data_IF_880753233132
#
_entry.id   IF_880753233132
#
_cell.length_a   1.000
_cell.length_b   1.000
_cell.length_c   1.000
_cell.angle_alpha   90.00
_cell.angle_beta   90.00
_cell.angle_gamma   90.00
#
_symmetry.space_group_name_H-M   'P 1'
#
loop_
_entity.id
_entity.type
_entity.pdbx_description
1 polymer ?
#
# COMPACT_ATOMS: atom_id res chain seq x y z
N UNK A 1 22.09 -12.42 -10.77
CA UNK A 1 21.53 -11.73 -10.16
C UNK A 1 22.18 -11.03 -8.75
N UNK A 2 23.17 -10.33 -8.20
CA UNK A 2 23.46 -10.11 -7.07
C UNK A 2 22.66 -9.56 -5.96
N UNK A 3 22.53 -10.79 -4.86
CA UNK A 3 21.54 -10.46 -3.76
C UNK A 3 21.76 -9.10 -2.99
N UNK A 4 21.33 -7.98 -3.33
CA UNK A 4 21.19 -7.16 -2.45
C UNK A 4 20.34 -7.03 -1.15
N UNK A 5 20.95 -7.47 0.11
CA UNK A 5 20.87 -7.30 1.28
C UNK A 5 19.78 -6.63 1.96
N UNK A 6 19.66 -5.38 1.05
CA UNK A 6 18.33 -4.42 1.58
C UNK A 6 16.97 -4.38 0.96
N UNK A 7 17.16 -5.09 -0.05
CA UNK A 7 16.06 -5.07 -1.58
C UNK A 7 14.82 -5.97 -0.79
N UNK A 8 13.59 -5.60 -0.29
CA UNK A 8 12.88 -6.93 -0.36
C UNK A 8 12.04 -7.76 -1.28
N UNK A 9 12.28 -8.70 -1.76
CA UNK A 9 11.63 -9.47 -2.81
C UNK A 9 10.66 -8.93 -3.52
N UNK A 10 10.91 -8.11 -5.17
CA UNK A 10 9.81 -7.53 -5.51
C UNK A 10 9.72 -8.30 -6.76
N UNK A 11 8.66 -7.55 -7.36
CA UNK A 11 8.27 -8.59 -8.90
C UNK A 11 7.59 -9.64 -9.38
N UNK A 12 7.47 -10.48 -8.17
CA UNK A 12 6.86 -11.71 -7.75
C UNK A 12 5.26 -11.67 -8.39
N UNK A 13 4.70 -10.79 -8.65
CA UNK A 13 3.47 -10.47 -8.62
C UNK A 13 2.68 -11.59 -9.39
N UNK A 14 2.80 -12.38 -10.64
CA UNK A 14 2.26 -13.46 -11.43
C UNK A 14 2.05 -14.30 -10.49
N UNK A 15 2.38 -14.54 -8.84
CA UNK A 15 2.33 -15.70 -8.24
C UNK A 15 1.35 -15.27 -6.99
N UNK A 16 1.26 -13.50 -7.10
CA UNK A 16 0.22 -13.69 -5.94
C UNK A 16 -1.46 -14.15 -6.12
N UNK A 17 -1.83 -14.47 -5.60
CA UNK A 17 -3.87 -14.46 -5.46
C UNK A 17 -4.41 -13.80 -6.07
N UNK A 18 -3.81 -12.66 -5.54
CA UNK A 18 -4.69 -11.16 -6.12
C UNK A 18 -5.05 -10.93 -7.00
N UNK A 19 -3.91 -10.70 -7.62
CA UNK A 19 -3.45 -10.62 -8.94
C UNK A 19 -3.77 -11.78 -10.15
N UNK A 20 -3.47 -12.82 -9.97
CA UNK A 20 -4.18 -14.13 -10.50
C UNK A 20 -5.40 -13.49 -10.67
N UNK A 21 -6.57 -13.35 -9.43
CA UNK A 21 -8.08 -13.30 -9.23
C UNK A 21 -7.95 -11.91 -10.22
N UNK A 22 -7.47 -10.92 -10.23
CA UNK A 22 -7.64 -9.58 -10.93
C UNK A 22 -7.53 -9.99 -12.28
N UNK A 23 -6.84 -10.17 -12.90
CA UNK A 23 -6.72 -10.99 -14.45
C UNK A 23 -8.12 -11.39 -14.56
N UNK A 24 -8.29 -12.56 -13.74
CA UNK A 24 -9.67 -13.44 -14.39
C UNK A 24 -10.72 -12.30 -14.69
N UNK A 25 -11.00 -11.54 -13.82
CA UNK A 25 -11.72 -10.02 -13.31
C UNK A 25 -11.46 -9.47 -14.86
N UNK A 26 -10.47 -9.07 -15.49
CA UNK A 26 -9.85 -8.47 -16.54
C UNK A 26 -10.47 -9.02 -17.89
N UNK A 27 -10.36 -10.31 -18.10
CA UNK A 27 -10.27 -10.87 -19.48
C UNK A 27 -11.63 -11.20 -18.95
N UNK A 28 -12.01 -11.40 -18.26
CA UNK A 28 -13.83 -11.74 -18.05
C UNK A 28 -14.52 -10.71 -17.96
N UNK A 29 -14.07 -8.98 -17.66
CA UNK A 29 -15.05 -7.87 -17.95
C UNK A 29 -14.64 -8.02 -19.50
N UNK A 30 -13.75 -8.04 -20.53
CA UNK A 30 -13.59 -7.92 -21.88
C UNK A 30 -14.53 -8.64 -22.60
N UNK A 31 -14.68 -10.12 -22.04
CA UNK A 31 -15.75 -10.64 -23.11
C UNK A 31 -16.97 -10.71 -22.84
N UNK A 32 -17.37 -10.04 -20.82
CA UNK A 32 -18.69 -9.58 -20.32
C UNK A 32 -19.25 -8.22 -21.65
N UNK A 33 -18.21 -6.98 -22.14
CA UNK A 33 -18.43 -6.32 -22.39
C UNK A 33 -18.71 -6.07 -23.91
N UNK A 34 -17.59 -7.40 -24.42
CA UNK A 34 -17.94 -7.68 -25.83
C UNK A 34 -19.92 -8.16 -26.30
N UNK A 35 -20.46 -8.87 -25.25
CA UNK A 35 -21.62 -9.59 -25.73
C UNK A 35 -22.70 -8.37 -25.27
N UNK A 36 -22.67 -7.73 -23.94
CA UNK A 36 -23.73 -7.46 -23.56
C UNK A 36 -23.53 -5.95 -23.41
N UNK A 37 -22.62 -5.20 -23.70
CA UNK A 37 -22.42 -3.42 -23.65
C UNK A 37 -22.29 -3.20 -24.78
N UNK A 38 -22.82 -2.20 -25.34
CA UNK A 38 -22.75 -1.78 -26.50
C UNK A 38 -21.25 -1.08 -26.54
N UNK A 39 -20.95 -1.56 -28.06
CA UNK A 39 -19.61 -0.94 -28.32
C UNK A 39 -19.26 0.07 -28.21
N UNK A 40 -19.65 1.41 -28.91
CA UNK A 40 -19.50 2.84 -28.24
C UNK A 40 -19.99 3.41 -27.17
N UNK A 41 -20.41 2.44 -26.14
CA UNK A 41 -20.76 2.87 -25.00
C UNK A 41 -19.57 3.52 -24.08
N UNK A 42 -19.69 4.83 -23.60
CA UNK A 42 -18.86 5.07 -22.46
C UNK A 42 -18.95 4.43 -21.36
N UNK A 43 -19.44 3.11 -21.10
CA UNK A 43 -19.97 2.14 -20.00
C UNK A 43 -18.98 1.27 -20.10
N UNK A 44 -18.96 1.16 -21.13
CA UNK A 44 -17.86 -0.35 -21.92
C UNK A 44 -16.22 0.68 -21.00
N UNK A 45 -15.80 1.41 -22.12
CA UNK A 45 -14.68 1.76 -21.66
C UNK A 45 -14.16 1.92 -20.23
N UNK A 46 -15.47 2.57 -19.19
CA UNK A 46 -15.24 2.30 -18.09
C UNK A 46 -14.63 0.93 -17.10
N UNK A 47 -15.81 0.14 -17.69
CA UNK A 47 -15.81 -1.36 -17.02
C UNK A 47 -14.21 -1.46 -17.21
N UNK A 48 -13.85 -1.78 -18.51
CA UNK A 48 -13.02 -2.72 -18.82
C UNK A 48 -11.52 -1.97 -18.40
N UNK A 49 -11.03 -0.50 -18.54
CA UNK A 49 -10.41 0.66 -17.36
C UNK A 49 -10.25 -0.27 -16.16
N UNK A 50 -11.19 0.09 -15.55
CA UNK A 50 -11.80 0.03 -14.00
C UNK A 50 -10.87 -1.61 -13.66
N UNK A 51 -11.60 -2.68 -14.33
CA UNK A 51 -10.71 -3.75 -14.52
C UNK A 51 -9.38 -4.04 -14.82
N UNK A 52 -8.75 -3.17 -15.63
CA UNK A 52 -7.77 -3.17 -16.19
C UNK A 52 -6.72 -2.23 -14.86
N UNK A 53 -7.19 -1.32 -14.18
CA UNK A 53 -6.40 -0.71 -13.47
C UNK A 53 -6.38 -1.33 -11.92
N UNK A 54 -7.08 -2.02 -11.80
CA UNK A 54 -7.26 -3.28 -10.37
C UNK A 54 -6.21 -4.45 -10.59
N UNK A 55 -5.75 -5.13 -11.74
CA UNK A 55 -4.86 -5.65 -12.09
C UNK A 55 -3.60 -4.90 -12.00
N UNK A 56 -3.26 -4.29 -12.55
CA UNK A 56 -2.03 -3.03 -12.84
C UNK A 56 -1.09 -2.57 -11.74
N UNK A 57 -2.43 -2.10 -11.43
CA UNK A 57 -2.10 -1.39 -10.02
C UNK A 57 -1.36 -2.45 -8.54
N UNK A 58 -1.83 -3.78 -8.77
CA UNK A 58 -1.25 -4.81 -7.82
C UNK A 58 0.15 -5.48 -8.57
N UNK A 59 0.44 -5.23 -10.03
CA UNK A 59 1.45 -5.14 -10.81
C UNK A 59 2.39 -4.01 -10.16
N UNK A 60 2.35 -3.16 -10.37
CA UNK A 60 2.72 -1.82 -10.38
C UNK A 60 3.10 -1.87 -8.67
N UNK A 61 2.29 -1.92 -7.78
CA UNK A 61 2.87 -1.84 -6.34
C UNK A 61 3.46 -2.96 -6.02
N UNK A 62 3.35 -4.42 -6.56
CA UNK A 62 4.72 -5.65 -6.40
C UNK A 62 5.95 -5.00 -6.88
N UNK A 63 6.21 -4.42 -8.15
CA UNK A 63 7.19 -3.87 -8.17
C UNK A 63 8.02 -2.95 -7.42
N UNK A 64 7.16 -1.94 -7.53
CA UNK A 64 7.51 -0.71 -6.38
C UNK A 64 8.37 -1.21 -5.14
N UNK A 65 7.47 -2.16 -4.67
CA UNK A 65 7.69 -3.29 -3.34
C UNK A 65 9.10 -2.80 -2.60
N UNK A 66 10.16 -3.21 -3.69
CA UNK A 66 11.72 -3.60 -3.39
C UNK A 66 12.48 -1.88 -3.25
N UNK A 67 11.63 -1.01 -3.81
CA UNK A 67 11.99 0.48 -2.95
C UNK A 67 11.30 1.09 -2.45
N UNK A 68 9.93 0.98 -2.32
CA UNK A 68 8.97 1.59 -1.39
C UNK A 68 7.68 1.00 -1.31
N UNK A 69 7.55 0.65 0.30
CA UNK A 69 6.60 -0.18 0.76
C UNK A 69 5.45 0.97 0.83
N UNK A 70 5.32 2.11 1.06
CA UNK A 70 4.40 3.01 0.99
C UNK A 70 3.42 3.15 -0.44
N UNK A 71 4.54 3.24 -1.82
CA UNK A 71 4.20 3.31 -2.57
C UNK A 71 3.16 1.89 -3.28
N UNK A 72 3.76 0.95 -2.74
CA UNK A 72 3.26 -0.41 -2.93
C UNK A 72 1.76 -0.44 -1.96
N UNK A 73 1.65 -0.07 -0.71
CA UNK A 73 0.63 -0.23 -0.28
C UNK A 73 -0.53 0.53 -0.53
N UNK A 74 -0.05 2.10 -1.52
CA UNK A 74 -1.16 2.64 -1.99
C UNK A 74 -1.63 2.33 -3.19
N UNK A 75 -0.78 1.83 -4.19
CA UNK A 75 -1.48 1.40 -5.24
C UNK A 75 -1.97 -0.22 -5.45
N UNK A 76 -1.87 -0.81 -4.08
CA UNK A 76 -2.63 -1.98 -3.68
C UNK A 76 -3.96 -1.35 -3.35
N UNK A 77 -4.33 -0.36 -2.73
CA UNK A 77 -5.38 0.70 -2.08
C UNK A 77 -6.25 0.64 -3.37
N UNK A 78 -5.43 1.17 -4.48
CA UNK A 78 -5.78 1.37 -5.59
C UNK A 78 -6.73 0.83 -6.81
N UNK A 79 -5.54 -0.79 -6.57
CA UNK A 79 -6.24 -1.31 -6.96
C UNK A 79 -7.83 -1.88 -6.72
N UNK A 80 -8.25 -1.96 -5.11
CA UNK A 80 -8.96 -2.62 -4.51
C UNK A 80 -10.42 -1.75 -5.01
N UNK A 81 -9.96 0.24 -5.05
CA UNK A 81 -11.13 0.66 -5.36
C UNK A 81 -11.44 0.64 -6.89
N UNK A 82 -10.50 0.40 -7.54
CA UNK A 82 -11.07 0.02 -9.14
C UNK A 82 -12.03 -0.61 -9.53
N UNK A 83 -11.54 -1.86 -8.22
CA UNK A 83 -12.62 -3.02 -8.42
C UNK A 83 -13.93 -2.79 -7.57
N UNK A 84 -14.04 -1.91 -6.86
CA UNK A 84 -15.39 -1.70 -6.21
C UNK A 84 -16.20 -0.21 -6.91
N UNK A 85 -15.12 0.15 -7.98
CA UNK A 85 -16.12 0.77 -8.57
C UNK A 85 -16.54 0.16 -10.27
N UNK A 86 -16.16 -0.86 -10.59
CA UNK A 86 -16.37 -2.10 -11.31
C UNK A 86 -17.51 -3.02 -10.66
N UNK A 87 -17.46 -3.39 -9.37
CA UNK A 87 -18.52 -3.56 -8.97
C UNK A 87 -19.86 -2.68 -9.12
N UNK A 88 -20.17 -1.44 -8.50
CA UNK A 88 -21.07 -0.91 -8.96
C UNK A 88 -21.71 -0.71 -10.88
N UNK A 89 -20.48 -1.14 -11.15
CA UNK A 89 -21.03 -0.99 -13.07
C UNK A 89 -21.89 -2.18 -12.80
N UNK A 90 -21.55 -3.38 -12.83
CA UNK A 90 -21.88 -4.95 -12.55
C UNK A 90 -23.20 -4.88 -12.03
N UNK A 91 -23.57 -4.19 -10.87
CA UNK A 91 -24.86 -3.87 -9.49
C UNK A 91 -26.25 -3.37 -10.59
N UNK A 92 -25.25 -2.05 -11.13
CA UNK A 92 -26.45 -1.56 -11.85
C UNK A 92 -26.33 -1.66 -13.41
N UNK A 93 -25.94 -2.65 -13.73
CA UNK A 93 -26.22 -4.03 -15.31
C UNK A 93 -27.20 -4.54 -14.67
N UNK A 94 -27.28 -4.90 -14.17
CA UNK A 94 -28.31 -6.06 -13.57
C UNK A 94 -29.49 -5.11 -13.25
N UNK A 95 -29.43 -4.16 -12.16
CA UNK A 95 -30.48 -3.10 -11.92
C UNK A 95 -31.36 -3.00 -12.57
N UNK A 96 -30.39 -2.15 -13.67
CA UNK A 96 -30.89 -1.22 -15.11
C UNK A 96 -31.83 -2.21 -15.78
N UNK A 97 -31.21 -3.25 -16.06
CA UNK A 97 -32.38 -4.65 -17.34
C UNK A 97 -32.91 -5.14 -16.36
N UNK A 98 -33.24 -5.14 -14.70
CA UNK A 98 -34.33 -5.92 -14.11
C UNK A 98 -33.82 -7.50 -13.46
N UNK A 99 -32.61 -7.38 -13.85
CA UNK A 99 -31.78 -8.88 -13.80
C UNK A 99 -31.75 -9.61 -12.12
N UNK A 100 -31.46 -10.64 -11.90
CA UNK A 100 -31.56 -11.01 -10.60
C UNK A 100 -29.99 -10.49 -10.15
N UNK A 101 -29.78 -10.02 -9.01
CA UNK A 101 -28.69 -10.11 -8.41
C UNK A 101 -28.63 -11.41 -7.20
N UNK A 102 -27.36 -11.93 -7.07
CA UNK A 102 -27.63 -13.33 -6.63
C UNK A 102 -27.04 -12.96 -5.13
N UNK A 103 -28.22 -13.97 -4.22
CA UNK A 103 -27.61 -13.92 -2.56
C UNK A 103 -26.64 -14.85 -2.21
N UNK A 104 -26.24 -14.60 -1.12
CA UNK A 104 -24.86 -14.88 -0.79
C UNK A 104 -24.86 -17.00 -0.56
N UNK A 105 -26.20 -17.19 -0.50
CA UNK A 105 -26.20 -18.24 0.05
C UNK A 105 -27.04 -19.55 -1.51
N UNK A 106 -26.88 -18.15 -2.87
CA UNK A 106 -27.81 -18.76 -4.12
C UNK A 106 -26.49 -19.72 -4.57
N UNK A 107 -27.03 -21.05 -5.10
CA UNK A 107 -25.81 -22.47 -5.65
C UNK A 107 -25.34 -21.95 -6.98
N UNK A 108 -25.77 -20.96 -7.31
CA UNK A 108 -25.13 -20.62 -8.35
C UNK A 108 -23.42 -19.86 -7.81
N UNK A 109 -23.79 -19.24 -6.92
CA UNK A 109 -23.07 -18.12 -6.37
C UNK A 109 -21.92 -19.27 -5.56
N UNK A 110 -22.64 -20.28 -4.92
CA UNK A 110 -21.68 -20.91 -4.06
C UNK A 110 -20.99 -21.60 -5.42
N UNK A 111 -20.76 -22.18 -6.28
CA UNK A 111 -20.30 -22.93 -7.21
C UNK A 111 -19.42 -21.81 -8.15
N UNK A 112 -19.54 -20.74 -7.88
CA UNK A 112 -18.72 -19.70 -8.79
C UNK A 112 -17.60 -19.40 -8.06
N UNK A 113 -18.04 -19.33 -6.43
CA UNK A 113 -17.04 -19.10 -5.68
C UNK A 113 -15.52 -20.18 -5.16
N UNK A 114 -16.87 -21.36 -5.05
CA UNK A 114 -15.26 -22.94 -5.41
C UNK A 114 -14.70 -22.71 -6.10
N UNK A 115 -14.63 -22.45 -7.37
CA UNK A 115 -13.92 -22.51 -8.26
C UNK A 115 -12.83 -21.53 -7.93
N UNK A 116 -13.48 -20.51 -7.38
CA UNK A 116 -12.06 -19.42 -6.63
C UNK A 116 -11.17 -19.85 -5.96
N UNK A 117 -11.85 -20.42 -4.62
CA UNK A 117 -11.15 -21.22 -3.59
C UNK A 117 -10.18 -22.24 -4.18
N UNK A 118 -10.68 -23.34 -5.16
CA UNK A 118 -9.87 -24.22 -5.86
C UNK A 118 -8.75 -23.80 -5.92
N UNK A 119 -8.48 -22.68 -7.21
CA UNK A 119 -8.02 -22.22 -7.95
C UNK A 119 -6.62 -21.50 -7.23
N UNK A 120 -7.29 -20.38 -6.16
CA UNK A 120 -5.79 -20.37 -4.84
C UNK A 120 -5.68 -21.05 -4.39
N UNK A 121 -6.19 -22.31 -3.77
CA UNK A 121 -5.65 -23.88 -3.10
C UNK A 121 -4.51 -24.26 -4.20
N UNK A 122 -4.41 -24.43 -5.38
CA UNK A 122 -3.54 -24.77 -5.98
C UNK A 122 -2.40 -24.42 -6.69
N UNK A 123 -1.27 -24.93 -6.86
CA UNK A 123 -0.31 -24.48 -7.15
C UNK A 123 -0.16 -22.69 -8.42
N UNK A 124 -0.08 -21.75 -7.97
CA UNK A 124 0.47 -20.57 -8.91
C UNK A 124 1.29 -20.81 -9.92
N UNK A 125 2.01 -21.36 -9.86
CA UNK A 125 2.95 -22.30 -11.27
C UNK A 125 2.68 -23.00 -12.29
N UNK A 126 1.39 -23.35 -12.30
CA UNK A 126 0.72 -23.93 -13.36
C UNK A 126 0.76 -23.67 -14.33
N UNK A 127 0.83 -22.16 -14.90
CA UNK A 127 0.65 -21.46 -16.25
C UNK A 127 -0.88 -21.26 -16.33
N UNK A 128 -1.40 -22.38 -15.82
CA UNK A 128 -2.91 -21.96 -16.71
C UNK A 128 -3.51 -20.80 -16.35
N UNK A 129 -4.66 -20.09 -16.99
CA UNK A 129 -5.39 -19.15 -17.57
C UNK A 129 -6.32 -19.26 -16.35
N UNK A 130 -5.93 -18.11 -15.76
CA UNK A 130 -6.68 -18.13 -14.53
C UNK A 130 -8.62 -17.69 -14.78
N UNK A 131 -9.05 -17.10 -16.33
CA UNK A 131 -10.30 -16.87 -16.42
C UNK A 131 -10.61 -18.26 -16.43
N UNK A 132 -9.90 -19.34 -17.45
CA UNK A 132 -10.73 -20.41 -17.68
C UNK A 132 -11.72 -21.05 -17.38
N UNK A 133 -11.79 -21.04 -16.16
CA UNK A 133 -13.24 -21.95 -15.44
C UNK A 133 -14.02 -20.99 -15.36
N UNK A 134 -14.13 -20.16 -15.80
CA UNK A 134 -15.21 -18.74 -15.57
C UNK A 134 -15.65 -18.63 -17.03
N UNK A 135 -15.46 -19.41 -18.42
CA UNK A 135 -15.58 -18.91 -19.67
C UNK A 135 -16.50 -19.56 -19.67
N UNK A 136 -17.97 -21.12 -19.40
CA UNK A 136 -18.73 -21.35 -19.17
C UNK A 136 -19.67 -19.93 -18.81
N UNK A 137 -19.69 -19.85 -17.80
CA UNK A 137 -20.46 -18.93 -17.12
C UNK A 137 -20.44 -17.53 -17.80
N UNK A 138 -19.38 -16.96 -18.43
CA UNK A 138 -19.64 -15.59 -18.73
C UNK A 138 -19.73 -15.78 -20.41
N UNK A 139 -19.10 -16.35 -21.04
CA UNK A 139 -19.54 -16.24 -22.29
C UNK A 139 -20.41 -17.34 -22.89
N UNK A 140 -20.82 -18.47 -22.51
CA UNK A 140 -21.98 -19.30 -22.51
C UNK A 140 -23.24 -18.97 -22.21
N UNK A 141 -23.02 -18.69 -20.46
CA UNK A 141 -23.80 -17.94 -19.78
C UNK A 141 -24.94 -16.99 -20.57
N UNK A 142 -25.97 -16.50 -19.82
CA UNK A 142 -27.17 -15.49 -20.30
C UNK A 142 -26.42 -14.10 -19.51
N UNK A 143 -26.90 -12.72 -19.67
CA UNK A 143 -26.58 -11.90 -18.93
C UNK A 143 -26.43 -11.79 -17.32
N UNK A 144 -27.50 -12.26 -16.89
CA UNK A 144 -27.66 -12.81 -15.60
C UNK A 144 -26.28 -13.35 -15.11
N UNK A 145 -26.23 -14.66 -15.72
CA UNK A 145 -24.96 -15.50 -15.21
C UNK A 145 -24.05 -14.63 -15.09
N UNK A 146 -23.24 -14.25 -16.43
CA UNK A 146 -22.41 -13.21 -16.62
C UNK A 146 -21.69 -13.07 -15.53
N UNK A 147 -22.52 -11.93 -15.36
CA UNK A 147 -22.90 -10.11 -14.33
C UNK A 147 -22.76 -10.81 -12.95
N UNK A 148 -23.41 -12.03 -12.78
CA UNK A 148 -23.60 -12.45 -10.99
C UNK A 148 -21.66 -13.40 -10.99
N UNK A 149 -21.55 -13.48 -12.05
CA UNK A 149 -20.08 -14.70 -12.05
C UNK A 149 -19.38 -13.63 -11.70
N UNK A 150 -18.88 -12.51 -12.46
CA UNK A 150 -17.94 -11.41 -12.69
C UNK A 150 -17.98 -10.71 -10.61
N UNK A 151 -19.11 -10.48 -10.29
CA UNK A 151 -19.64 -9.75 -9.06
C UNK A 151 -19.12 -11.04 -8.35
N UNK A 152 -19.04 -12.26 -8.39
CA UNK A 152 -18.65 -13.51 -7.18
C UNK A 152 -17.00 -12.87 -7.39
N UNK A 153 -16.24 -13.02 -8.60
CA UNK A 153 -15.08 -12.67 -8.94
C UNK A 153 -14.51 -11.39 -8.01
N UNK A 154 -14.92 -10.28 -8.08
CA UNK A 154 -14.88 -9.20 -7.44
C UNK A 154 -14.47 -9.43 -6.31
N UNK A 155 -15.87 -9.75 -5.65
CA UNK A 155 -15.98 -10.26 -4.05
C UNK A 155 -14.94 -10.57 -3.82
N UNK A 156 -14.00 -11.81 -4.26
CA UNK A 156 -13.26 -12.73 -4.14
C UNK A 156 -11.56 -12.05 -4.28
N UNK A 157 -11.66 -11.43 -4.85
CA UNK A 157 -10.70 -10.27 -5.42
C UNK A 157 -10.13 -9.23 -4.34
N UNK A 158 -11.48 -8.84 -3.95
CA UNK A 158 -11.31 -7.65 -2.99
C UNK A 158 -11.20 -8.25 -1.63
N UNK A 159 -11.35 -9.48 -1.41
CA UNK A 159 -11.29 -10.11 -0.20
C UNK A 159 -9.43 -10.24 -0.10
N UNK A 160 -8.83 -10.68 -1.06
CA UNK A 160 -7.97 -11.08 -1.15
C UNK A 160 -7.11 -9.56 -0.79
N UNK A 161 -7.41 -9.22 -1.65
CA UNK A 161 -7.01 -7.24 -1.82
C UNK A 161 -6.43 -7.05 -0.35
N UNK A 162 -8.20 -7.20 0.68
CA UNK A 162 -7.82 -6.35 1.62
C UNK A 162 -6.94 -7.14 2.55
N UNK A 163 -6.75 -8.63 2.72
CA UNK A 163 -5.75 -9.57 3.72
C UNK A 163 -4.34 -8.82 2.43
N UNK A 164 -4.05 -8.75 1.94
CA UNK A 164 -2.71 -7.96 1.23
C UNK A 164 -2.31 -6.51 1.70
N UNK A 165 -3.39 -6.00 2.00
CA UNK A 165 -3.48 -4.38 2.20
C UNK A 165 -2.74 -4.51 3.94
N UNK A 166 -4.01 -5.06 4.71
CA UNK A 166 -3.80 -5.32 6.11
C UNK A 166 -2.39 -6.02 6.35
N UNK A 167 -1.74 -7.02 5.38
CA UNK A 167 -0.36 -7.75 5.75
C UNK A 167 0.72 -6.90 5.34
N UNK A 168 0.56 -6.22 4.30
CA UNK A 168 1.63 -4.74 3.94
C UNK A 168 1.75 -4.17 5.04
N UNK A 169 0.57 -3.47 5.68
CA UNK A 169 0.20 -2.33 7.07
C UNK A 169 0.81 -3.01 7.91
N UNK A 170 0.85 -4.00 8.36
CA UNK A 170 1.26 -4.66 9.33
C UNK A 170 2.98 -4.70 9.39
N UNK A 171 3.38 -5.29 8.15
CA UNK A 171 4.56 -5.29 7.93
C UNK A 171 5.31 -3.89 8.07
N UNK A 172 4.95 -2.80 7.57
CA UNK A 172 5.36 -1.31 7.68
C UNK A 172 5.37 -1.22 9.02
N UNK A 173 4.25 -1.88 9.74
CA UNK A 173 4.56 -1.46 11.29
C UNK A 173 5.85 -1.97 12.10
N UNK A 174 5.81 -3.13 11.88
CA UNK A 174 6.85 -4.12 12.14
C UNK A 174 8.43 -3.55 12.04
N UNK A 175 9.00 -3.56 10.48
CA UNK A 175 9.72 -3.70 10.18
C UNK A 175 9.89 -2.31 9.42
N UNK A 176 9.79 -1.39 9.55
CA UNK A 176 9.29 0.32 9.14
C UNK A 176 9.66 0.07 7.60
N UNK A 177 9.77 1.69 6.95
CA UNK A 177 9.87 1.71 5.26
C UNK A 177 11.24 1.23 4.99
N UNK A 178 11.64 1.65 3.45
CA UNK A 178 12.89 1.26 3.12
C UNK A 178 13.66 2.09 3.77
N UNK A 179 13.36 3.34 3.49
CA UNK A 179 14.20 4.64 4.07
C UNK A 179 14.63 3.99 5.14
N UNK A 180 14.13 3.69 6.37
CA UNK A 180 13.76 3.60 7.93
C UNK A 180 15.57 2.34 7.90
N UNK A 181 14.90 1.88 7.51
CA UNK A 181 15.81 0.39 7.08
C UNK A 181 17.49 0.65 6.22
N UNK A 182 17.47 1.60 5.39
CA UNK A 182 18.68 1.82 5.07
C UNK A 182 19.64 2.75 5.93
N UNK A 183 18.69 4.01 6.68
CA UNK A 183 18.86 4.56 7.87
C UNK A 183 19.61 3.86 9.05
N UNK A 184 18.88 2.84 9.04
CA UNK A 184 19.53 1.85 10.23
C UNK A 184 20.74 1.35 9.70
N UNK A 185 20.84 0.63 8.76
CA UNK A 185 21.88 -0.16 7.89
C UNK A 185 23.50 1.45 8.09
N UNK A 186 23.15 2.43 7.28
CA UNK A 186 23.92 3.64 7.50
C UNK A 186 24.33 3.66 9.17
N UNK A 187 23.21 3.61 9.84
CA UNK A 187 23.67 3.84 11.04
C UNK A 187 24.79 2.82 11.92
N UNK A 188 24.10 1.40 11.61
CA UNK A 188 25.42 -0.01 12.12
C UNK A 188 26.66 0.12 11.29
N UNK A 189 26.19 0.97 10.04
CA UNK A 189 28.06 0.84 9.50
C UNK A 189 28.74 1.77 10.06
N UNK A 190 28.33 3.15 10.50
CA UNK A 190 29.29 4.07 11.12
C UNK A 190 29.73 3.35 12.49
N UNK A 191 28.91 2.77 13.27
CA UNK A 191 29.20 2.06 14.44
C UNK A 191 30.45 1.33 14.46
N UNK A 192 30.07 0.46 13.04
CA UNK A 192 31.57 -0.56 12.79
C UNK A 192 32.68 -0.54 12.61
N UNK A 193 32.37 1.17 12.17
CA UNK A 193 34.00 1.88 11.56
C UNK A 193 34.46 2.98 12.41
N UNK A 194 33.71 3.10 13.94
CA UNK A 194 34.47 3.85 14.74
C UNK A 194 35.46 3.36 14.78
N UNK A 195 36.82 4.28 15.28
CA UNK A 195 38.64 3.56 15.49
C UNK A 195 38.37 3.18 17.13
N UNK A 196 38.52 1.86 17.05
CA UNK A 196 39.01 1.52 18.53
C UNK A 196 39.25 2.66 19.37
N UNK A 197 39.05 2.36 20.58
CA UNK A 197 39.70 3.73 21.43
C UNK A 197 40.84 3.97 21.81
N UNK A 198 41.21 5.27 21.53
CA UNK A 198 42.47 5.99 21.49
C UNK A 198 42.39 5.46 23.14
N UNK A 199 43.32 4.37 23.82
CA UNK A 199 43.45 4.17 24.81
C UNK A 199 45.24 4.11 24.99
N UNK A 200 45.82 5.03 25.42
CA UNK A 200 47.39 5.28 25.36
C UNK A 200 47.92 6.69 25.65
N UNK A 201 48.10 7.34 26.85
CA UNK A 201 48.73 8.43 27.36
C UNK A 201 49.76 9.03 26.48
N UNK A 202 50.24 10.02 25.96
CA UNK A 202 51.35 11.20 26.54
C UNK A 202 51.52 12.68 25.47
N UNK A 203 51.84 13.61 26.30
CA UNK A 203 51.85 15.30 25.90
C UNK A 203 52.90 15.27 24.81
N UNK A 204 52.44 16.37 23.50
CA UNK A 204 53.73 16.71 23.49
C UNK A 204 53.98 17.31 21.75
N UNK A 205 54.21 18.48 21.74
CA UNK A 205 53.98 20.21 21.04
C UNK A 205 54.46 19.71 19.27
N UNK A 206 53.76 20.28 18.28
CA UNK A 206 54.16 20.80 16.64
C UNK A 206 53.09 20.66 16.11
N UNK A 207 53.27 21.89 16.11
CA UNK A 207 52.78 22.77 14.98
C UNK A 207 51.80 22.59 13.63
N UNK A 208 51.09 23.29 12.72
CA UNK A 208 49.88 22.74 11.90
C UNK A 208 50.37 23.26 10.69
N UNK A 209 50.50 21.89 9.48
CA UNK A 209 51.24 21.91 8.13
C UNK A 209 49.84 20.99 7.41
N UNK A 210 49.65 21.62 6.55
CA UNK A 210 48.90 21.32 5.39
C UNK A 210 48.01 20.30 5.30
N UNK A 211 46.57 20.19 5.19
CA UNK A 211 45.73 19.36 4.77
C UNK A 211 44.80 19.77 3.66
N UNK A 212 44.68 20.40 2.42
CA UNK A 212 43.86 20.32 1.43
C UNK A 212 43.18 18.85 0.82
N UNK A 213 42.21 18.64 1.28
CA UNK A 213 41.63 17.31 1.20
C UNK A 213 40.24 17.90 1.34
N UNK A 214 38.59 18.87 0.72
CA UNK A 214 37.90 18.95 0.52
C UNK A 214 36.97 17.66 0.05
N UNK A 215 35.90 17.89 1.03
CA UNK A 215 34.93 16.49 1.26
C UNK A 215 35.03 16.40 -0.53
N UNK A 216 34.74 15.06 -1.38
CA UNK A 216 34.08 14.85 -2.40
C UNK A 216 32.34 15.22 -2.75
N UNK A 217 32.24 15.41 -3.76
CA UNK A 217 31.30 16.69 -4.13
C UNK A 217 29.63 15.07 -4.92
N UNK A 218 30.24 14.42 -4.79
CA UNK A 218 29.52 13.14 -5.64
C UNK A 218 28.48 12.62 -4.58
N UNK A 219 28.34 12.96 -3.17
CA UNK A 219 26.87 12.54 -2.35
C UNK A 219 25.84 13.08 -2.24
N UNK A 220 25.23 13.81 -3.43
CA UNK A 220 24.47 14.48 -3.92
C UNK A 220 22.90 13.76 -3.63
N UNK A 221 22.07 13.84 -3.06
CA UNK A 221 20.61 12.52 -3.40
C UNK A 221 19.91 12.89 -4.36
N UNK A 222 20.27 11.85 -4.83
CA UNK A 222 19.02 11.97 -6.66
C UNK A 222 17.48 13.01 -5.60
N UNK A 223 17.44 14.15 -6.85
CA UNK A 223 16.15 15.08 -6.42
C UNK A 223 15.03 13.96 -6.35
N UNK A 224 14.72 13.00 -7.10
CA UNK A 224 13.70 12.18 -7.76
C UNK A 224 12.45 12.26 -6.00
N UNK A 225 13.14 12.17 -4.64
CA UNK A 225 12.44 12.01 -3.88
C UNK A 225 11.42 13.31 -3.50
N UNK A 226 11.81 13.91 -3.74
CA UNK A 226 10.97 15.35 -2.83
C UNK A 226 8.97 14.96 -2.87
N UNK A 227 8.88 14.02 -3.01
CA UNK A 227 7.02 13.78 -2.74
C UNK A 227 6.49 13.14 -1.61
N UNK A 228 7.60 13.43 -0.82
CA UNK A 228 6.75 13.28 0.81
C UNK A 228 6.80 14.11 1.46
N UNK A 229 5.38 14.61 1.41
CA UNK A 229 5.06 15.80 3.05
C UNK A 229 5.43 15.60 4.43
N UNK A 230 6.76 16.15 4.31
CA UNK A 230 8.00 16.23 5.89
C UNK A 230 7.15 14.99 6.71
N UNK A 231 7.59 14.08 6.57
CA UNK A 231 7.67 13.27 8.22
C UNK A 231 8.54 14.60 9.03
N UNK A 232 7.65 14.65 10.29
CA UNK A 232 8.26 15.36 11.46
C UNK A 232 9.88 14.52 11.96
N UNK A 233 10.77 15.49 12.03
CA UNK A 233 12.12 15.28 12.36
C UNK A 233 12.12 14.31 13.93
N UNK A 234 12.70 13.45 13.67
CA UNK A 234 12.97 11.97 14.78
C UNK A 234 12.74 12.60 16.34
N UNK A 235 11.52 11.43 17.42
CA UNK A 235 11.47 12.06 18.68
C UNK A 235 12.44 12.94 19.39
N UNK A 236 12.50 13.93 19.33
CA UNK A 236 13.07 14.70 20.58
C UNK A 236 12.34 13.59 21.87
N UNK A 237 13.25 13.39 22.91
CA UNK A 237 13.25 12.54 23.99
C UNK A 237 12.16 13.63 25.28
N UNK A 238 11.40 14.01 24.84
CA UNK A 238 9.97 14.25 25.80
C UNK A 238 8.89 13.71 25.36
N UNK A 239 8.43 12.82 24.79
CA UNK A 239 7.20 12.39 24.68
C UNK A 239 5.98 11.98 26.12
N UNK A 240 5.21 13.12 26.44
CA UNK A 240 4.30 12.87 27.63
C UNK A 240 3.54 11.78 27.30
N UNK A 241 3.77 10.81 28.65
CA UNK A 241 2.26 9.73 28.92
C UNK A 241 0.83 10.75 29.19
N UNK A 242 0.11 9.87 28.89
CA UNK A 242 -1.52 10.58 28.95
C UNK A 242 -1.63 9.63 30.09
N UNK A 243 -2.53 10.82 30.96
CA UNK A 243 -3.00 10.75 32.32
C UNK A 243 -3.93 10.46 32.43
N UNK A 244 -4.78 9.70 31.41
CA UNK A 244 -5.99 8.60 30.99
C UNK A 244 -5.84 7.50 31.79
N UNK A 245 -4.63 7.00 30.75
CA UNK A 245 -4.04 5.77 30.22
C UNK A 245 -2.84 5.08 30.11
N UNK A 246 -1.63 6.11 30.54
CA UNK A 246 -0.56 5.80 30.39
C UNK A 246 0.20 5.90 29.11
N UNK A 247 -0.69 5.88 28.24
CA UNK A 247 -0.14 5.36 26.80
C UNK A 247 0.50 6.53 26.13
N UNK A 248 1.64 6.46 25.42
CA UNK A 248 2.43 7.31 25.00
C UNK A 248 1.63 8.57 23.94
N UNK A 249 1.58 9.67 24.08
CA UNK A 249 0.43 10.93 23.08
C UNK A 249 1.32 11.26 22.41
N UNK A 250 0.35 11.87 21.13
CA UNK A 250 1.04 12.71 19.66
C UNK A 250 0.49 13.92 19.47
N UNK A 251 1.35 14.98 18.97
CA UNK A 251 1.43 16.25 19.16
C UNK A 251 0.38 16.56 18.03
N UNK A 252 -0.58 16.92 18.10
CA UNK A 252 -1.43 17.49 17.12
C UNK A 252 -2.05 18.75 17.54
N UNK A 253 -2.70 19.33 16.24
CA UNK A 253 -3.15 20.96 16.65
C UNK A 253 -4.37 21.49 16.28
N UNK A 254 -5.23 22.21 17.04
CA UNK A 254 -6.71 22.43 17.23
C UNK A 254 -7.05 23.16 16.14
N UNK A 255 -8.43 22.04 15.21
CA UNK A 255 -8.58 22.63 13.96
C UNK A 255 -10.10 24.10 14.10
N UNK A 256 -10.22 24.14 15.50
CA UNK A 256 -11.30 24.85 15.92
C UNK A 256 -11.38 25.30 17.16
N UNK A 257 -12.33 26.64 17.41
CA UNK A 257 -12.41 26.95 19.05
C UNK A 257 -11.20 28.13 19.08
N UNK A 258 -11.09 28.29 20.69
CA UNK A 258 -10.33 29.48 20.95
C UNK A 258 -8.63 29.11 21.07
N UNK A 259 -8.58 27.91 21.14
CA UNK A 259 -6.93 27.57 20.98
C UNK A 259 -6.44 27.16 19.44
N UNK A 260 -7.06 27.16 18.57
CA UNK A 260 -7.15 27.05 16.82
C UNK A 260 -5.85 27.22 16.60
N UNK A 261 -4.63 26.20 15.78
CA UNK A 261 -3.60 26.76 15.35
C UNK A 261 -2.51 25.87 16.40
N UNK A 262 -2.92 25.77 18.00
CA UNK A 262 -2.02 25.89 18.82
C UNK A 262 -2.01 24.77 19.20
N UNK A 263 -0.29 23.95 19.72
CA UNK A 263 -0.52 22.53 19.17
C UNK A 263 -0.89 21.82 21.06
N UNK A 264 -1.31 21.09 20.93
CA UNK A 264 -1.58 19.95 22.24
C UNK A 264 -1.12 18.26 22.11
N UNK A 265 -0.76 17.86 23.20
CA UNK A 265 -1.04 16.59 22.94
C UNK A 265 -1.98 15.90 23.30
N UNK A 266 -2.29 14.86 22.31
CA UNK A 266 -3.47 13.45 22.14
C UNK A 266 -3.29 12.38 22.38
N UNK A 267 -3.86 11.84 23.14
CA UNK A 267 -3.98 10.51 23.42
C UNK A 267 -3.21 9.37 21.71
N UNK A 268 -2.18 8.56 21.55
CA UNK A 268 -2.19 7.56 20.87
C UNK A 268 -3.27 7.06 20.74
N UNK A 269 -4.23 6.27 21.43
CA UNK A 269 -5.19 5.11 21.48
C UNK A 269 -6.64 6.36 21.43
N UNK A 270 -6.86 7.35 20.54
CA UNK A 270 -8.04 8.03 20.05
C UNK A 270 -8.46 7.11 19.25
N UNK A 271 -9.75 7.25 18.86
CA UNK A 271 -10.63 7.49 19.66
C UNK A 271 -11.42 7.12 21.00
N UNK A 272 -10.80 6.03 21.31
CA UNK A 272 -10.75 4.88 22.03
C UNK A 272 -10.53 5.64 23.83
N UNK A 273 -9.22 6.25 23.87
CA UNK A 273 -8.97 7.52 25.00
C UNK A 273 -8.65 8.70 24.45
N UNK A 274 -9.49 9.53 24.77
CA UNK A 274 -9.72 11.01 24.87
C UNK A 274 -8.79 12.23 25.68
N UNK A 275 -7.67 11.46 26.29
CA UNK A 275 -6.65 11.98 26.97
C UNK A 275 -6.11 13.27 26.16
N UNK A 276 -5.63 14.49 27.04
CA UNK A 276 -5.08 15.36 26.27
C UNK A 276 -3.97 16.15 27.42
N UNK A 277 -3.01 16.99 26.47
CA UNK A 277 -2.47 17.99 27.76
C UNK A 277 -1.61 18.94 27.01
N UNK A 278 -1.26 20.13 27.18
CA UNK A 278 -0.84 21.37 26.80
C UNK A 278 0.36 21.04 26.02
N UNK A 279 0.36 21.54 24.85
CA UNK A 279 1.35 21.02 24.05
C UNK A 279 2.98 21.66 24.23
N UNK A 280 3.90 22.01 23.95
CA UNK A 280 5.55 22.71 24.26
C UNK A 280 4.88 24.28 23.26
N UNK A 281 5.42 25.57 24.68
CA UNK A 281 5.30 26.59 23.75
C UNK A 281 6.11 27.08 22.57
N UNK A 282 5.95 27.67 21.27
CA UNK A 282 7.10 28.11 20.38
C UNK A 282 7.20 27.47 19.19
N UNK A 283 6.59 26.00 18.93
CA UNK A 283 6.95 25.20 17.61
C UNK A 283 5.98 25.67 16.63
N UNK A 284 6.14 27.16 16.67
CA UNK A 284 5.62 27.54 14.98
C UNK A 284 6.29 28.94 14.79
N UNK A 285 7.45 29.40 14.32
CA UNK A 285 7.28 30.30 13.36
C UNK A 285 8.70 29.69 12.55
N UNK A 286 8.08 29.89 11.19
CA UNK A 286 9.53 30.02 10.01
C UNK A 286 9.07 30.91 9.12
N UNK A 287 9.91 32.42 9.47
CA UNK A 287 9.85 33.41 8.50
C UNK A 287 10.63 32.73 7.33
N UNK A 288 9.87 33.56 6.53
CA UNK A 288 9.95 33.39 5.16
C UNK A 288 11.31 34.56 4.42
N UNK A 289 12.26 34.05 4.45
CA UNK A 289 12.38 35.09 2.51
C UNK A 289 11.47 35.40 1.63
#
# INVERSE_FOLDING_TARGET
MADHPTLRAHGGYRKLRSFRAAQAVYDGTVAFCDRFVDKRSRTRDQMVQAARSGRQNIAEGSRASGTSSQTELRLVGVARASLDELLLDYEDFLRQRKLRAWAKDDPRAIRVRAIGMAAASGDAASGLDPYDPYRAFVEAGDAETAANTLICLIHQTNYLLDRQIRALEQQFINEGGYSERLAAARREARQRQAPWGRGGDRPGAGDPGDALGGPDRSDQPDQSDRSDPADPPAPAADVPRCPLCGQPMALRRARTGTGAGRPFWGCAAYPTCRGTRLGPPGAGVRDAP
#
